data_IF_657400832528
#
_entry.id   IF_657400832528
#
_cell.length_a   1.000
_cell.length_b   1.000
_cell.length_c   1.000
_cell.angle_alpha   90.00
_cell.angle_beta   90.00
_cell.angle_gamma   90.00
#
_symmetry.space_group_name_H-M   'P 1'
#
loop_
_entity.id
_entity.type
_entity.pdbx_description
1 polymer ?
#
# COMPACT_ATOMS: atom_id res chain seq x y z
N UNK A 1 -6.15 35.05 -1.52
CA UNK A 1 -5.36 36.14 -0.89
C UNK A 1 -4.24 37.24 -1.63
N UNK A 2 -4.65 38.25 -1.50
CA UNK A 2 -3.80 39.25 -2.49
C UNK A 2 -2.62 39.96 -1.98
N UNK A 3 -2.52 39.83 -0.24
CA UNK A 3 -1.63 40.29 0.33
C UNK A 3 -1.04 40.01 1.33
N UNK A 4 0.32 39.45 1.05
CA UNK A 4 1.30 38.53 2.13
C UNK A 4 1.72 39.05 2.66
N UNK A 5 1.80 40.04 4.12
CA UNK A 5 2.91 41.06 5.02
C UNK A 5 3.52 40.15 5.95
N UNK A 6 4.41 40.96 6.53
CA UNK A 6 5.25 40.23 8.31
C UNK A 6 4.80 41.17 9.00
N UNK A 7 4.85 40.90 10.30
CA UNK A 7 4.65 41.74 11.51
C UNK A 7 6.05 41.87 12.26
N UNK A 8 6.59 43.06 12.24
CA UNK A 8 7.87 43.62 12.91
C UNK A 8 7.13 44.54 13.94
N UNK A 9 7.87 44.31 15.66
CA UNK A 9 7.89 44.89 16.39
C UNK A 9 8.53 45.98 16.09
N UNK A 10 8.05 47.26 16.92
CA UNK A 10 8.53 48.20 16.37
C UNK A 10 9.81 48.51 17.42
N UNK A 11 9.93 48.28 19.04
CA UNK A 11 10.99 49.01 19.72
C UNK A 11 11.98 47.70 19.59
N UNK A 12 11.89 46.41 19.54
CA UNK A 12 12.79 45.22 19.43
C UNK A 12 12.86 45.06 17.85
N UNK A 13 12.48 45.40 17.01
CA UNK A 13 12.97 45.08 15.69
C UNK A 13 12.32 43.51 15.30
N UNK A 14 12.06 42.94 16.29
CA UNK A 14 11.93 41.34 15.61
C UNK A 14 10.43 41.34 15.01
N UNK A 15 10.59 39.75 14.47
CA UNK A 15 9.76 39.46 13.82
C UNK A 15 8.72 38.63 14.01
N UNK A 16 7.12 38.04 13.64
CA UNK A 16 6.54 37.39 14.43
C UNK A 16 6.76 36.76 13.50
N UNK A 17 6.89 35.19 14.02
CA UNK A 17 6.93 33.73 13.42
C UNK A 17 6.30 32.82 14.33
N UNK A 18 5.86 32.00 13.55
CA UNK A 18 4.98 30.29 13.80
C UNK A 18 6.62 29.51 14.11
N UNK A 19 6.18 28.73 15.39
CA UNK A 19 7.32 27.26 15.38
C UNK A 19 7.22 26.63 14.72
N UNK A 20 8.14 25.69 14.79
CA UNK A 20 7.40 24.29 14.09
C UNK A 20 7.10 23.09 15.54
N UNK A 21 7.71 23.88 16.79
CA UNK A 21 7.33 22.65 17.83
C UNK A 21 5.83 23.43 18.60
N UNK A 22 5.00 22.04 18.72
CA UNK A 22 3.92 21.93 19.35
C UNK A 22 3.73 21.83 20.80
N UNK A 23 3.22 23.30 21.57
CA UNK A 23 3.28 23.54 23.17
C UNK A 23 2.47 22.15 23.88
N UNK A 24 3.04 21.82 24.79
CA UNK A 24 2.58 20.69 25.85
C UNK A 24 0.95 21.03 26.12
N UNK A 25 0.84 19.95 26.78
CA UNK A 25 -1.29 19.54 26.98
C UNK A 25 -1.64 20.71 27.72
N UNK A 26 -0.81 21.91 28.40
CA UNK A 26 -1.49 23.33 28.34
C UNK A 26 -1.65 24.15 27.53
N UNK A 27 -1.37 24.05 26.52
CA UNK A 27 -1.42 24.73 25.03
C UNK A 27 -2.38 24.04 23.85
N UNK A 28 -2.64 22.64 24.48
CA UNK A 28 -3.30 22.10 23.73
C UNK A 28 -2.81 21.41 22.50
N UNK A 29 -1.40 21.15 22.37
CA UNK A 29 -0.73 20.87 21.12
C UNK A 29 -0.90 21.92 19.71
N UNK A 30 -1.51 23.39 20.29
CA UNK A 30 -1.08 24.08 19.54
C UNK A 30 -0.09 24.38 19.15
N UNK A 31 0.30 25.53 17.96
CA UNK A 31 1.75 25.70 17.33
C UNK A 31 2.59 26.94 17.95
N UNK A 32 2.98 27.12 18.64
CA UNK A 32 3.65 28.03 19.29
C UNK A 32 4.11 29.58 18.56
N UNK A 33 3.86 30.42 19.08
CA UNK A 33 4.39 32.04 18.33
C UNK A 33 5.26 32.89 18.91
N UNK A 34 6.27 33.30 18.35
CA UNK A 34 7.20 34.03 18.90
C UNK A 34 7.81 34.92 18.38
N UNK A 35 8.68 35.56 18.68
CA UNK A 35 9.76 37.06 17.74
C UNK A 35 10.59 36.85 18.03
N UNK A 36 11.38 36.73 16.50
CA UNK A 36 12.81 36.10 15.86
C UNK A 36 13.33 37.60 15.83
N UNK A 37 14.19 37.60 16.73
CA UNK A 37 15.29 38.81 16.21
C UNK A 37 15.79 39.12 14.70
N UNK A 38 15.86 40.34 14.31
CA UNK A 38 15.82 40.68 12.86
C UNK A 38 17.51 40.94 13.00
N UNK A 39 18.44 40.12 13.75
CA UNK A 39 19.74 40.24 13.66
C UNK A 39 20.73 39.55 12.63
N UNK A 40 19.94 38.74 11.60
CA UNK A 40 20.27 37.99 10.57
C UNK A 40 19.66 38.77 9.32
N UNK A 41 20.56 39.56 8.41
CA UNK A 41 19.56 40.45 7.70
C UNK A 41 20.22 39.93 6.13
N UNK A 42 19.65 38.82 5.67
CA UNK A 42 19.62 38.22 4.38
C UNK A 42 18.80 36.65 4.49
N UNK A 43 19.27 35.98 5.47
CA UNK A 43 18.85 34.55 5.62
C UNK A 43 17.33 34.17 6.13
N UNK A 44 16.70 34.95 6.90
CA UNK A 44 15.31 34.79 7.74
C UNK A 44 14.38 35.35 6.36
N UNK A 45 14.49 36.05 5.87
CA UNK A 45 14.04 36.58 4.97
C UNK A 45 12.94 35.63 3.60
N UNK A 46 13.46 34.59 3.55
CA UNK A 46 12.76 33.70 2.48
C UNK A 46 12.12 32.41 3.55
N UNK A 47 11.76 32.67 4.68
CA UNK A 47 10.79 31.12 5.18
C UNK A 47 9.65 31.77 5.88
N UNK A 48 8.72 30.91 5.30
CA UNK A 48 7.39 30.81 5.18
C UNK A 48 6.39 30.87 6.61
N UNK A 49 7.39 30.96 7.57
CA UNK A 49 7.06 31.24 9.07
C UNK A 49 6.42 32.49 9.84
N UNK A 50 7.30 33.37 8.94
CA UNK A 50 7.15 34.55 9.07
C UNK A 50 5.63 35.51 8.29
N UNK A 51 5.82 34.67 7.90
CA UNK A 51 4.67 35.20 6.29
C UNK A 51 3.19 35.38 6.82
N UNK A 52 2.68 36.57 6.99
CA UNK A 52 1.13 36.48 7.34
C UNK A 52 0.10 36.97 6.59
N UNK A 53 -1.09 36.75 6.72
CA UNK A 53 -2.23 37.38 5.48
C UNK A 53 -3.47 37.11 6.51
N UNK A 54 -4.37 38.01 6.58
CA UNK A 54 -5.50 38.06 6.97
C UNK A 54 -6.66 37.27 5.97
N UNK A 55 -7.41 36.15 6.86
CA UNK A 55 -8.26 35.06 5.77
C UNK A 55 -9.57 35.99 6.20
N UNK A 56 -9.68 36.38 7.60
CA UNK A 56 -11.48 36.96 7.54
C UNK A 56 -10.92 37.96 8.77
N UNK A 57 -11.64 39.45 8.05
CA UNK A 57 -11.80 40.68 8.68
C UNK A 57 -13.51 41.00 8.70
N UNK A 58 -13.81 41.59 10.09
CA UNK A 58 -15.30 41.80 10.05
C UNK A 58 -15.30 43.37 10.70
N UNK A 59 -15.54 44.05 9.57
CA UNK A 59 -15.68 45.83 9.88
C UNK A 59 -17.12 46.29 9.82
N UNK A 60 -17.52 46.77 11.05
CA UNK A 60 -19.09 47.65 10.67
C UNK A 60 -18.90 48.67 9.85
N UNK A 61 -17.61 49.36 10.11
CA UNK A 61 -17.16 50.64 8.83
C UNK A 61 -17.29 50.39 7.75
N UNK A 62 -17.00 49.31 7.40
CA UNK A 62 -16.88 49.03 5.65
C UNK A 62 -17.88 48.19 5.22
N UNK A 63 -18.62 48.51 3.82
CA UNK A 63 -19.15 47.76 2.95
C UNK A 63 -19.15 45.84 3.31
N UNK A 64 -20.00 45.53 3.52
CA UNK A 64 -19.91 43.84 3.28
C UNK A 64 -19.55 43.57 1.76
N UNK A 65 -18.40 43.07 1.43
CA UNK A 65 -17.96 42.77 -0.09
C UNK A 65 -17.65 41.48 -0.31
N UNK A 66 -17.81 40.80 -1.20
CA UNK A 66 -17.14 39.27 -1.48
C UNK A 66 -15.74 39.35 -2.39
N UNK A 67 -14.93 39.07 -1.52
CA UNK A 67 -13.50 39.42 -2.02
C UNK A 67 -13.10 37.79 -2.74
N UNK A 68 -14.29 36.58 -2.24
CA UNK A 68 -13.55 35.14 -3.03
C UNK A 68 -13.48 35.34 -4.20
N UNK A 69 -13.93 36.31 -5.24
CA UNK A 69 -14.16 36.74 -7.20
C UNK A 69 -12.70 36.81 -7.13
N UNK A 70 -12.24 37.55 -6.10
CA UNK A 70 -10.50 37.76 -6.26
C UNK A 70 -9.57 37.08 -6.18
N UNK A 71 -10.05 35.62 -5.52
CA UNK A 71 -8.92 35.03 -5.06
C UNK A 71 -9.42 33.52 -5.86
N UNK A 72 -8.70 33.79 -7.15
CA UNK A 72 -8.59 32.45 -8.06
C UNK A 72 -7.26 31.82 -7.66
N UNK A 73 -6.78 30.79 -7.98
CA UNK A 73 -5.79 30.01 -7.99
C UNK A 73 -5.64 29.68 -9.01
N UNK A 74 -4.39 28.93 -9.48
CA UNK A 74 -4.09 28.26 -10.76
C UNK A 74 -4.11 27.17 -10.55
N UNK A 75 -4.63 26.56 -11.32
CA UNK A 75 -4.94 24.82 -11.43
C UNK A 75 -4.11 23.97 -10.97
N UNK A 76 -2.65 24.70 -12.05
CA UNK A 76 -1.49 23.84 -12.23
C UNK A 76 -0.92 23.98 -10.08
N UNK A 77 -0.44 25.30 -9.89
CA UNK A 77 -0.21 25.23 -8.35
C UNK A 77 -1.28 24.49 -7.36
N UNK A 78 -2.33 24.53 -8.09
CA UNK A 78 -3.37 23.82 -6.89
C UNK A 78 -3.12 22.17 -6.93
N UNK A 79 -2.45 21.92 -7.86
CA UNK A 79 -2.18 20.14 -8.22
C UNK A 79 -1.53 20.20 -7.79
N UNK A 80 0.00 20.89 -7.83
CA UNK A 80 1.42 20.75 -7.18
C UNK A 80 1.02 20.71 -6.05
N UNK A 81 0.79 21.36 -5.08
CA UNK A 81 0.40 21.66 -4.21
C UNK A 81 -0.27 20.33 -3.00
N UNK A 82 -1.49 20.11 -3.96
CA UNK A 82 -2.16 19.38 -3.47
C UNK A 82 -1.35 17.51 -3.26
N UNK A 83 -0.75 17.81 -4.10
CA UNK A 83 0.17 16.08 -4.36
C UNK A 83 1.67 16.28 -3.21
N UNK A 84 1.79 17.91 -2.95
CA UNK A 84 2.94 17.81 -2.34
C UNK A 84 1.91 17.46 -0.75
N UNK A 85 1.07 17.68 -0.20
CA UNK A 85 0.17 17.48 0.69
C UNK A 85 -0.24 15.99 0.81
N UNK A 86 -0.74 15.83 -0.26
CA UNK A 86 -1.17 14.21 -0.45
C UNK A 86 0.27 13.36 0.34
N UNK A 87 1.54 13.56 -0.43
CA UNK A 87 2.77 13.05 -0.37
C UNK A 87 3.05 13.43 1.31
N UNK A 88 3.13 14.50 1.80
CA UNK A 88 3.15 14.31 3.31
C UNK A 88 2.02 13.89 4.18
N UNK A 89 1.06 13.69 4.15
CA UNK A 89 -0.02 13.03 4.60
C UNK A 89 0.66 11.42 4.25
N UNK A 90 0.47 10.82 3.30
CA UNK A 90 1.02 9.54 3.19
C UNK A 90 1.91 9.34 3.83
N UNK A 91 3.15 10.07 4.14
CA UNK A 91 4.79 9.61 5.01
C UNK A 91 3.71 9.87 6.60
N UNK A 92 2.84 10.88 6.95
CA UNK A 92 2.50 10.92 8.49
C UNK A 92 1.91 9.90 8.65
N UNK A 93 1.10 8.61 8.91
CA UNK A 93 0.54 7.98 8.52
C UNK A 93 1.75 6.59 9.01
N UNK A 94 2.41 6.91 9.75
CA UNK A 94 3.03 6.16 10.07
C UNK A 94 2.96 4.91 11.56
N UNK A 95 3.22 4.19 11.45
CA UNK A 95 2.74 2.37 12.38
C UNK A 95 2.77 3.50 13.23
N UNK A 96 2.46 3.22 14.31
CA UNK A 96 2.74 3.36 16.49
C UNK A 96 3.12 2.32 16.69
N UNK A 97 4.45 2.58 16.90
CA UNK A 97 4.71 0.81 17.43
C UNK A 97 4.58 1.33 18.75
N UNK A 98 3.74 1.72 19.84
CA UNK A 98 3.10 1.45 21.01
C UNK A 98 1.32 1.06 20.79
N UNK A 99 0.97 0.71 19.42
CA UNK A 99 -0.40 0.55 19.43
C UNK A 99 -0.15 -1.20 18.64
N UNK A 100 -0.81 -1.77 19.12
CA UNK A 100 -1.04 -3.39 18.68
C UNK A 100 -2.14 -3.08 17.52
N UNK A 101 -2.28 -3.50 16.18
CA UNK A 101 -3.06 -3.50 15.19
C UNK A 101 -3.25 -4.95 14.55
N UNK A 102 -4.34 -5.34 14.77
CA UNK A 102 -4.86 -6.58 14.38
C UNK A 102 -4.89 -7.03 12.97
N UNK A 103 -5.33 -5.57 12.02
CA UNK A 103 -5.57 -5.11 11.20
C UNK A 103 -4.14 -5.48 10.20
N UNK A 104 -3.04 -4.49 10.75
CA UNK A 104 -1.95 -4.47 10.12
C UNK A 104 -0.71 -5.54 9.72
N UNK A 105 -0.58 -5.65 8.64
CA UNK A 105 0.56 -6.83 7.97
C UNK A 105 1.25 -6.25 7.16
N UNK A 106 3.02 -7.15 7.41
CA UNK A 106 3.48 -6.37 6.66
C UNK A 106 4.27 -7.09 5.23
N UNK A 107 4.73 -6.58 4.55
CA UNK A 107 5.32 -6.90 2.97
C UNK A 107 6.03 -8.38 3.40
N UNK A 108 6.99 -8.80 4.08
CA UNK A 108 7.62 -10.05 4.37
C UNK A 108 6.25 -11.55 4.52
N UNK A 109 4.83 -11.34 5.07
CA UNK A 109 3.87 -11.82 5.83
C UNK A 109 2.99 -12.09 3.97
N UNK A 110 2.67 -11.22 3.13
CA UNK A 110 2.11 -11.54 2.71
C UNK A 110 1.88 -12.61 1.17
N UNK A 111 3.16 -13.12 0.77
CA UNK A 111 2.98 -14.00 0.07
C UNK A 111 2.77 -15.49 0.54
N UNK A 112 2.94 -15.29 1.98
CA UNK A 112 2.77 -16.45 2.63
C UNK A 112 1.62 -16.96 3.37
N UNK A 113 0.55 -15.60 3.15
CA UNK A 113 -0.90 -15.16 3.32
C UNK A 113 -0.82 -16.01 5.34
N UNK A 114 0.03 -15.10 5.70
CA UNK A 114 0.02 -15.39 7.68
C UNK A 114 -1.07 -14.81 8.22
N UNK A 115 -0.97 -13.18 7.54
CA UNK A 115 -2.23 -12.23 8.49
C UNK A 115 -3.22 -12.07 7.40
N UNK A 116 -4.22 -12.72 7.34
CA UNK A 116 -5.43 -12.17 6.68
C UNK A 116 -6.04 -11.45 7.46
N UNK A 117 -7.55 -10.56 7.05
CA UNK A 117 -7.74 -9.02 7.34
C UNK A 117 -9.01 -9.37 8.04
N UNK A 118 -9.83 -9.16 9.06
CA UNK A 118 -11.33 -8.85 9.38
C UNK A 118 -11.53 -7.70 8.93
N UNK A 119 -12.55 -7.60 7.89
CA UNK A 119 -12.83 -6.22 7.27
C UNK A 119 -13.95 -5.42 8.30
N UNK A 120 -14.69 -6.31 9.57
CA UNK A 120 -15.95 -5.89 10.05
C UNK A 120 -15.58 -6.39 11.48
N UNK A 121 -16.60 -5.82 12.34
CA UNK A 121 -16.76 -6.38 14.28
C UNK A 121 -17.29 -7.76 13.68
N UNK A 122 -16.86 -9.18 14.97
CA UNK A 122 -16.96 -10.42 14.71
C UNK A 122 -17.87 -10.86 15.68
N UNK A 123 -18.93 -9.88 16.46
CA UNK A 123 -20.05 -10.64 17.59
C UNK A 123 -20.67 -11.64 16.71
N UNK A 124 -21.32 -12.60 17.12
CA UNK A 124 -22.46 -13.41 17.24
C UNK A 124 -23.20 -13.06 16.30
N UNK A 125 -23.80 -11.79 16.90
CA UNK A 125 -24.70 -11.27 15.82
C UNK A 125 -24.60 -10.24 14.94
N UNK A 126 -23.39 -10.13 14.10
CA UNK A 126 -23.01 -9.84 13.14
C UNK A 126 -22.53 -10.55 12.31
N UNK A 127 -22.45 -9.91 10.38
CA UNK A 127 -21.80 -10.72 9.17
C UNK A 127 -20.05 -10.51 9.49
N UNK A 128 -19.81 -11.65 9.54
CA UNK A 128 -18.45 -12.02 9.49
C UNK A 128 -18.12 -11.73 7.90
N UNK A 129 -17.30 -11.06 7.30
CA UNK A 129 -16.38 -10.79 6.25
C UNK A 129 -14.88 -10.85 6.85
N UNK A 130 -14.05 -11.79 5.98
CA UNK A 130 -12.82 -12.04 6.20
C UNK A 130 -12.30 -11.57 4.97
N UNK A 131 -10.99 -11.16 4.98
CA UNK A 131 -10.53 -10.99 3.39
C UNK A 131 -9.12 -11.87 3.52
N UNK A 132 -9.53 -13.13 2.90
CA UNK A 132 -8.53 -13.62 2.57
C UNK A 132 -8.06 -14.41 1.46
N UNK A 133 -7.41 -14.80 0.45
CA UNK A 133 -7.46 -15.00 -0.81
C UNK A 133 -7.61 -16.59 -0.94
N UNK A 134 -7.81 -17.09 -2.09
CA UNK A 134 -7.50 -18.76 -1.68
C UNK A 134 -6.20 -19.50 -2.09
N UNK A 135 -6.48 -20.09 -0.73
CA UNK A 135 -4.59 -20.62 -0.37
C UNK A 135 -3.75 -20.90 -1.11
N UNK A 136 -4.62 -21.69 -1.90
CA UNK A 136 -3.46 -23.00 -2.75
C UNK A 136 -2.56 -21.59 -4.05
N UNK A 137 -4.29 -21.36 -4.65
CA UNK A 137 -3.45 -20.13 -5.79
C UNK A 137 -2.24 -19.37 -5.14
N UNK A 138 -2.71 -19.17 -4.23
CA UNK A 138 -1.75 -17.80 -2.96
C UNK A 138 -0.12 -18.63 -2.87
N UNK A 139 -0.35 -19.24 -2.33
CA UNK A 139 1.03 -20.07 -1.89
C UNK A 139 1.90 -20.57 -3.44
N UNK A 140 0.95 -21.35 -4.36
CA UNK A 140 1.69 -21.54 -5.36
C UNK A 140 2.31 -20.82 -6.20
N UNK A 141 1.43 -19.50 -6.51
CA UNK A 141 1.56 -18.43 -7.33
C UNK A 141 2.51 -17.69 -6.29
N UNK A 142 3.12 -17.49 -5.01
CA UNK A 142 4.23 -16.92 -4.56
C UNK A 142 5.55 -18.00 -4.34
N UNK A 143 5.49 -19.28 -3.92
CA UNK A 143 6.27 -20.55 -4.91
C UNK A 143 6.85 -20.04 -6.05
N UNK A 144 6.10 -19.79 -6.84
CA UNK A 144 6.79 -19.50 -8.45
C UNK A 144 7.42 -18.12 -8.38
N UNK A 145 6.92 -16.87 -7.86
CA UNK A 145 7.51 -16.04 -8.07
C UNK A 145 9.10 -16.05 -7.01
N UNK A 146 8.97 -16.65 -5.97
CA UNK A 146 10.48 -16.61 -5.17
C UNK A 146 11.55 -17.88 -6.09
N UNK A 147 10.49 -18.52 -6.51
CA UNK A 147 11.88 -19.63 -7.28
C UNK A 147 12.28 -18.77 -8.80
N UNK A 148 11.25 -17.99 -9.33
CA UNK A 148 11.91 -17.21 -10.47
C UNK A 148 13.35 -16.74 -10.86
N UNK A 149 13.40 -16.27 -10.21
CA UNK A 149 14.84 -15.98 -10.57
C UNK A 149 16.01 -17.08 -10.62
N UNK A 150 15.80 -17.81 -9.44
CA UNK A 150 16.72 -19.25 -9.76
C UNK A 150 16.50 -19.91 -11.04
N UNK A 151 15.15 -19.78 -11.21
CA UNK A 151 15.12 -20.57 -12.69
C UNK A 151 15.68 -19.57 -13.44
N UNK A 152 15.82 -18.82 -13.69
CA UNK A 152 16.58 -17.61 -14.42
C UNK A 152 18.12 -17.58 -14.53
N UNK A 153 18.69 -17.73 -13.53
CA UNK A 153 20.02 -18.45 -13.22
C UNK A 153 20.48 -19.29 -13.99
N UNK A 154 19.72 -20.42 -13.80
CA UNK A 154 19.47 -21.77 -14.29
C UNK A 154 19.52 -21.77 -15.94
N UNK A 155 18.53 -21.29 -16.35
CA UNK A 155 18.43 -21.21 -18.01
C UNK A 155 19.98 -20.49 -18.16
N UNK A 156 20.52 -19.09 -17.69
CA UNK A 156 21.60 -18.34 -18.22
C UNK A 156 22.78 -19.48 -17.97
N UNK A 157 22.88 -19.87 -16.92
CA UNK A 157 24.18 -21.11 -16.99
C UNK A 157 24.18 -22.51 -18.41
N UNK A 158 22.75 -22.77 -18.11
CA UNK A 158 23.15 -23.71 -19.33
C UNK A 158 23.08 -23.06 -20.55
N UNK A 159 23.01 -22.25 -20.71
CA UNK A 159 23.01 -21.48 -22.00
C UNK A 159 24.83 -21.34 -22.15
N UNK A 160 25.20 -20.40 -21.20
CA UNK A 160 26.75 -20.41 -21.06
C UNK A 160 27.56 -21.30 -21.10
N UNK A 161 26.94 -22.50 -20.90
CA UNK A 161 27.94 -23.98 -21.14
C UNK A 161 27.45 -24.99 -22.54
N UNK A 162 26.80 -24.07 -22.98
CA UNK A 162 26.58 -24.94 -24.07
C UNK A 162 25.32 -25.73 -24.45
N UNK A 163 24.72 -26.16 -23.07
CA UNK A 163 23.69 -27.09 -22.86
C UNK A 163 22.50 -26.94 -22.80
N UNK A 164 22.28 -25.65 -23.73
CA UNK A 164 20.31 -25.20 -23.61
C UNK A 164 19.22 -25.99 -24.14
N UNK A 165 18.29 -26.26 -23.35
CA UNK A 165 17.12 -27.07 -23.98
C UNK A 165 16.48 -26.32 -25.02
N UNK A 166 16.67 -25.08 -25.24
CA UNK A 166 15.45 -24.23 -25.95
C UNK A 166 16.33 -24.27 -27.46
N UNK A 167 15.69 -24.76 -28.32
CA UNK A 167 15.70 -24.93 -29.64
C UNK A 167 15.96 -23.45 -30.39
N UNK A 168 15.82 -22.28 -30.06
CA UNK A 168 16.19 -21.07 -30.93
C UNK A 168 16.45 -20.38 -29.69
N UNK A 169 17.35 -19.29 -29.94
CA UNK A 169 17.40 -17.84 -29.33
C UNK A 169 15.89 -17.02 -29.32
N UNK A 170 15.14 -17.31 -30.12
CA UNK A 170 13.85 -16.78 -30.49
C UNK A 170 12.74 -17.40 -29.60
N UNK A 171 13.02 -19.15 -29.45
CA UNK A 171 11.98 -19.51 -28.42
C UNK A 171 12.27 -18.96 -26.76
N UNK A 172 13.85 -18.77 -27.07
CA UNK A 172 14.19 -18.22 -25.18
C UNK A 172 13.59 -16.64 -25.35
N UNK A 173 14.01 -15.96 -26.10
CA UNK A 173 13.49 -14.45 -26.27
C UNK A 173 11.63 -14.43 -25.68
N UNK A 174 11.23 -15.41 -26.68
CA UNK A 174 9.23 -15.17 -26.22
C UNK A 174 9.27 -15.69 -24.73
N UNK A 175 9.69 -16.76 -24.48
CA UNK A 175 9.68 -17.25 -23.04
C UNK A 175 9.97 -15.83 -21.93
N UNK A 176 11.33 -15.31 -22.40
CA UNK A 176 11.98 -13.99 -21.16
C UNK A 176 11.00 -12.62 -21.55
N UNK A 177 10.75 -12.44 -22.70
CA UNK A 177 9.77 -11.30 -23.12
C UNK A 177 8.22 -11.75 -22.29
N UNK A 178 7.73 -12.61 -22.22
CA UNK A 178 6.22 -12.68 -21.18
C UNK A 178 6.81 -12.72 -20.06
N UNK A 179 7.37 -13.73 -19.38
CA UNK A 179 7.67 -13.91 -17.67
C UNK A 179 8.89 -12.51 -17.01
N UNK A 180 9.67 -12.04 -18.14
CA UNK A 180 10.09 -10.90 -17.00
C UNK A 180 8.54 -10.08 -16.94
N UNK A 181 7.80 -9.63 -18.19
CA UNK A 181 6.80 -8.87 -17.40
C UNK A 181 5.67 -9.12 -16.84
N UNK A 182 5.75 -10.62 -16.51
CA UNK A 182 4.52 -10.88 -15.65
C UNK A 182 5.75 -10.79 -14.08
N UNK A 183 6.94 -11.13 -13.99
CA UNK A 183 7.55 -11.14 -12.79
C UNK A 183 7.88 -9.93 -11.92
N UNK A 184 8.18 -9.08 -13.25
CA UNK A 184 8.72 -7.59 -13.43
C UNK A 184 7.33 -6.86 -12.56
N UNK A 185 6.00 -7.51 -13.20
CA UNK A 185 4.65 -6.72 -12.98
C UNK A 185 4.91 -6.88 -11.16
N UNK A 186 5.19 -8.00 -11.17
CA UNK A 186 5.04 -8.56 -9.60
C UNK A 186 5.79 -7.84 -8.87
N UNK A 187 7.25 -7.93 -9.28
CA UNK A 187 8.14 -7.23 -8.38
C UNK A 187 7.77 -5.88 -8.23
N UNK A 188 7.13 -4.86 -8.99
CA UNK A 188 7.35 -3.81 -9.17
C UNK A 188 6.26 -2.89 -7.87
N UNK A 189 5.09 -4.00 -8.05
CA UNK A 189 3.89 -3.60 -7.48
C UNK A 189 4.06 -4.61 -6.11
N UNK A 190 5.33 -5.29 -6.00
CA UNK A 190 5.32 -5.90 -4.18
C UNK A 190 7.05 -4.94 -3.58
N UNK A 191 7.75 -5.01 -4.56
CA UNK A 191 9.19 -4.63 -3.50
C UNK A 191 8.90 -2.91 -2.95
N UNK A 192 8.52 -2.37 -3.33
CA UNK A 192 8.33 -1.00 -2.98
C UNK A 192 7.71 -0.93 -1.99
N UNK A 193 7.00 -1.47 -1.35
CA UNK A 193 6.17 -1.56 0.08
C UNK A 193 7.27 -1.79 1.27
N UNK A 194 8.26 -2.84 1.03
CA UNK A 194 9.54 -2.64 1.81
C UNK A 194 10.26 -1.45 2.03
N UNK A 195 9.91 -0.45 1.57
CA UNK A 195 10.70 0.63 1.57
C UNK A 195 9.87 1.79 2.30
N UNK A 196 8.21 1.95 1.89
CA UNK A 196 7.59 1.89 2.53
C UNK A 196 7.28 2.29 4.34
N UNK A 197 7.66 3.46 4.97
CA UNK A 197 7.99 3.58 6.28
C UNK A 197 6.18 3.80 7.01
N UNK A 198 5.19 3.19 6.44
CA UNK A 198 3.50 3.41 6.61
C UNK A 198 2.93 2.74 6.88
N UNK A 199 1.49 2.65 7.73
CA UNK A 199 1.04 1.85 7.92
C UNK A 199 0.46 1.32 6.41
N UNK A 200 0.52 -0.37 6.79
CA UNK A 200 0.12 -1.39 5.43
C UNK A 200 -0.55 -2.72 5.93
N UNK A 201 -1.34 -2.78 4.78
CA UNK A 201 -2.44 -4.24 4.86
C UNK A 201 -2.57 -4.84 3.73
N UNK A 202 -3.09 -6.22 4.08
CA UNK A 202 -2.86 -7.17 3.06
C UNK A 202 -3.35 -6.77 1.30
N UNK A 203 -4.18 -6.13 1.33
CA UNK A 203 -5.10 -5.79 -0.15
C UNK A 203 -3.76 -4.76 -0.28
N UNK A 204 -2.59 -4.64 -0.17
CA UNK A 204 -1.88 -3.79 -1.01
C UNK A 204 -0.73 -4.31 -1.81
N UNK A 205 -1.35 -6.44 -1.60
CA UNK A 205 -0.48 -7.29 -2.01
C UNK A 205 -1.51 -7.36 -3.56
N UNK A 206 -2.86 -7.63 -3.19
CA UNK A 206 -3.85 -7.78 -4.70
C UNK A 206 -2.71 -7.27 -5.62
N UNK A 207 -2.28 -5.97 -6.27
CA UNK A 207 -1.67 -5.99 -7.47
C UNK A 207 -0.59 -6.97 -7.98
N UNK A 208 0.11 -6.75 -6.76
CA UNK A 208 1.09 -8.15 -7.21
C UNK A 208 0.75 -9.22 -7.01
N UNK A 209 -0.20 -9.92 -6.00
CA UNK A 209 -1.19 -11.50 -6.47
C UNK A 209 -1.05 -11.17 -7.81
N UNK A 210 -2.29 -10.43 -8.77
CA UNK A 210 -2.32 -10.62 -10.02
C UNK A 210 -1.72 -10.69 -10.67
N UNK A 211 -0.43 -10.11 -10.85
CA UNK A 211 0.49 -10.84 -11.88
C UNK A 211 1.58 -12.06 -11.29
N UNK A 212 1.32 -12.48 -10.21
CA UNK A 212 2.11 -13.73 -9.86
C UNK A 212 0.65 -14.78 -10.10
N UNK A 213 -0.46 -14.75 -10.03
CA UNK A 213 -1.43 -15.93 -10.58
C UNK A 213 -1.08 -16.04 -12.27
N UNK A 214 -0.78 -15.08 -12.66
CA UNK A 214 -0.20 -15.14 -14.26
C UNK A 214 0.85 -15.41 -14.31
N UNK A 215 1.57 -15.25 -13.61
CA UNK A 215 3.01 -15.51 -14.19
C UNK A 215 2.92 -17.36 -13.70
N UNK A 216 2.25 -17.64 -12.61
CA UNK A 216 1.70 -19.34 -11.98
C UNK A 216 1.02 -19.83 -13.23
N UNK A 217 0.22 -19.49 -14.41
CA UNK A 217 -0.51 -19.43 -15.23
C UNK A 217 0.33 -19.99 -16.11
N UNK A 218 1.06 -18.66 -16.63
CA UNK A 218 2.47 -18.81 -17.58
C UNK A 218 3.42 -20.28 -16.99
N UNK A 219 3.71 -20.45 -15.86
CA UNK A 219 4.87 -21.12 -15.90
C UNK A 219 4.32 -23.02 -16.03
N UNK A 220 2.88 -22.56 -15.62
CA UNK A 220 2.36 -24.37 -15.85
C UNK A 220 2.48 -24.87 -17.55
N UNK A 221 1.59 -23.54 -18.04
CA UNK A 221 2.07 -23.69 -19.65
C UNK A 221 2.88 -24.09 -20.19
N UNK A 222 4.21 -23.25 -19.94
CA UNK A 222 5.52 -23.70 -20.34
C UNK A 222 5.78 -25.25 -19.51
N UNK A 223 5.60 -25.28 -18.38
CA UNK A 223 6.19 -26.91 -17.61
C UNK A 223 5.38 -28.09 -18.91
N UNK A 224 4.14 -28.00 -19.30
CA UNK A 224 3.30 -28.71 -19.64
C UNK A 224 3.55 -29.09 -21.31
N UNK A 225 3.84 -27.62 -21.64
CA UNK A 225 4.29 -27.46 -23.06
C UNK A 225 5.46 -28.22 -23.17
N UNK A 226 6.52 -28.61 -22.27
CA UNK A 226 7.77 -28.99 -22.14
C UNK A 226 7.63 -30.27 -22.19
N UNK A 227 6.69 -31.16 -21.66
CA UNK A 227 5.95 -32.51 -21.32
C UNK A 227 5.32 -33.15 -22.22
N UNK A 228 5.30 -32.93 -23.20
CA UNK A 228 4.99 -33.29 -24.49
C UNK A 228 3.84 -34.02 -24.67
N UNK A 229 2.46 -33.68 -24.72
CA UNK A 229 1.08 -33.98 -25.29
C UNK A 229 0.10 -32.43 -25.19
N UNK A 230 -0.43 -32.10 -25.69
CA UNK A 230 -1.56 -30.82 -25.50
C UNK A 230 -2.69 -31.42 -24.76
N UNK A 231 -2.92 -32.74 -24.85
CA UNK A 231 -4.22 -33.35 -23.99
C UNK A 231 -3.81 -33.30 -22.27
N UNK A 232 -2.79 -33.32 -21.66
CA UNK A 232 -2.11 -33.30 -20.28
C UNK A 232 -2.09 -31.65 -19.97
N UNK A 233 -1.87 -30.64 -20.62
CA UNK A 233 -2.10 -29.28 -20.11
C UNK A 233 -3.67 -29.30 -19.81
N UNK A 234 -4.42 -29.42 -21.08
CA UNK A 234 -5.94 -29.41 -20.60
C UNK A 234 -6.66 -30.22 -19.78
N UNK A 235 -5.86 -31.33 -19.59
CA UNK A 235 -6.55 -31.94 -18.41
C UNK A 235 -6.02 -31.62 -17.11
N UNK A 236 -4.69 -31.28 -16.91
CA UNK A 236 -4.04 -29.89 -16.03
C UNK A 236 -4.56 -29.09 -15.03
N UNK A 237 -4.99 -28.27 -16.35
CA UNK A 237 -5.81 -26.65 -16.33
C UNK A 237 -7.15 -26.99 -15.31
N UNK A 238 -8.02 -27.82 -16.18
CA UNK A 238 -9.34 -28.13 -16.04
C UNK A 238 -9.07 -28.87 -14.08
N UNK A 239 -8.18 -29.93 -14.01
CA UNK A 239 -7.90 -30.40 -12.81
C UNK A 239 -7.69 -29.17 -11.60
N UNK A 240 -6.47 -27.95 -11.97
CA UNK A 240 -6.47 -26.90 -11.43
C UNK A 240 -7.65 -25.99 -11.03
N UNK A 241 -8.40 -25.71 -12.25
CA UNK A 241 -9.64 -25.29 -11.93
C UNK A 241 -10.46 -25.73 -11.12
N UNK A 242 -10.95 -27.14 -11.32
CA UNK A 242 -11.56 -27.54 -9.84
C UNK A 242 -11.26 -27.84 -8.79
N UNK A 243 -10.04 -27.67 -8.08
CA UNK A 243 -9.28 -27.91 -7.21
C UNK A 243 -9.68 -26.40 -6.56
N UNK A 244 -8.98 -25.51 -7.46
CA UNK A 244 -9.18 -23.72 -6.93
C UNK A 244 -10.70 -23.76 -7.02
N UNK A 245 -11.44 -24.03 -7.82
CA UNK A 245 -13.12 -23.85 -7.56
C UNK A 245 -13.72 -24.51 -5.44
N UNK A 246 -12.77 -25.38 -5.96
CA UNK A 246 -13.78 -26.50 -4.67
C UNK A 246 -13.07 -25.39 -3.20
N UNK A 247 -11.77 -24.80 -3.24
CA UNK A 247 -10.89 -24.15 -2.33
C UNK A 247 -12.17 -23.14 -2.08
N UNK A 248 -12.25 -22.28 -3.14
CA UNK A 248 -13.15 -21.17 -3.26
C UNK A 248 -14.30 -21.46 -2.25
N UNK A 249 -15.28 -22.51 -2.87
CA UNK A 249 -16.46 -22.83 -2.45
C UNK A 249 -16.48 -23.07 -0.89
N UNK A 250 -15.24 -23.67 -0.46
CA UNK A 250 -15.07 -24.18 1.17
C UNK A 250 -14.63 -22.73 1.64
N UNK A 251 -14.15 -21.76 1.48
CA UNK A 251 -13.67 -20.42 1.83
C UNK A 251 -14.61 -19.48 1.61
N UNK A 252 -15.75 -19.54 0.69
CA UNK A 252 -16.97 -18.50 -0.07
C UNK A 252 -17.95 -17.97 1.20
N UNK A 253 -18.47 -18.25 2.42
CA UNK A 253 -18.53 -17.95 3.53
C UNK A 253 -17.67 -16.65 3.84
N UNK A 254 -16.55 -16.18 3.78
CA UNK A 254 -15.96 -15.30 4.25
C UNK A 254 -16.09 -14.26 2.77
N UNK A 255 -16.49 -14.53 1.78
CA UNK A 255 -16.52 -13.49 0.59
C UNK A 255 -17.94 -12.92 0.90
N UNK A 256 -18.84 -13.97 1.10
CA UNK A 256 -20.82 -13.88 0.54
C UNK A 256 -21.16 -12.96 2.55
N UNK A 257 -19.84 -13.30 2.99
CA UNK A 257 -20.55 -13.12 4.56
C UNK A 257 -21.17 -14.00 5.36
N UNK A 258 -20.97 -14.69 6.33
CA UNK A 258 -21.40 -15.65 7.47
C UNK A 258 -22.12 -14.80 8.46
N UNK A 259 -23.37 -15.18 8.60
CA UNK A 259 -24.11 -14.80 9.74
C UNK A 259 -24.03 -15.46 11.41
N UNK A 260 -23.51 -16.58 10.95
CA UNK A 260 -23.70 -17.30 12.60
C UNK A 260 -22.61 -17.39 13.34
N UNK A 261 -22.38 -17.86 14.08
CA UNK A 261 -21.05 -17.71 15.00
C UNK A 261 -19.85 -18.22 14.42
N UNK A 262 -18.46 -17.35 14.94
CA UNK A 262 -17.44 -17.68 14.10
C UNK A 262 -16.94 -19.06 14.11
N UNK A 263 -17.13 -19.69 15.35
CA UNK A 263 -16.44 -20.98 15.76
C UNK A 263 -16.90 -22.10 14.23
N UNK A 264 -17.82 -22.05 13.99
CA UNK A 264 -18.54 -23.19 13.02
C UNK A 264 -17.72 -22.82 11.93
N UNK A 265 -17.00 -21.87 11.51
CA UNK A 265 -15.96 -21.89 10.57
C UNK A 265 -14.63 -22.13 11.30
N UNK A 266 -14.36 -22.88 12.03
CA UNK A 266 -13.11 -23.22 12.79
C UNK A 266 -12.14 -24.51 11.73
N UNK A 267 -12.86 -24.97 11.34
CA UNK A 267 -12.28 -25.74 10.36
C UNK A 267 -11.30 -25.30 9.22
N UNK A 268 -11.89 -23.63 8.72
CA UNK A 268 -10.99 -22.96 8.16
C UNK A 268 -9.50 -22.78 8.28
N UNK A 269 -9.29 -22.44 9.51
CA UNK A 269 -8.36 -22.09 10.37
C UNK A 269 -6.71 -23.08 9.75
N UNK A 270 -6.60 -22.55 8.74
CA UNK A 270 -5.27 -24.03 8.31
C UNK A 270 -4.34 -23.76 8.58
N UNK A 271 -3.86 -21.93 9.32
CA UNK A 271 -2.86 -21.03 9.99
C UNK A 271 -3.35 -20.92 11.03
N UNK A 272 -2.41 -21.19 11.98
CA UNK A 272 -3.00 -21.01 13.15
C UNK A 272 -2.73 -19.30 13.61
N UNK A 273 -2.08 -18.44 13.01
CA UNK A 273 -2.28 -16.95 12.60
C UNK A 273 -3.44 -16.34 12.36
N UNK A 274 -4.06 -17.59 11.50
CA UNK A 274 -5.47 -17.07 10.87
C UNK A 274 -6.38 -17.06 12.21
N UNK A 275 -6.90 -15.44 12.68
CA UNK A 275 -7.67 -15.40 13.84
C UNK A 275 -9.29 -15.47 13.12
N UNK A 276 -9.73 -16.54 13.20
CA UNK A 276 -10.97 -16.81 12.38
C UNK A 276 -11.81 -16.59 13.89
N UNK A 277 -11.97 -17.80 14.29
CA UNK A 277 -12.87 -18.08 16.10
C UNK A 277 -12.19 -17.22 16.64
N UNK A 278 -10.90 -17.49 17.61
CA UNK A 278 -10.17 -17.15 18.32
C UNK A 278 -9.49 -15.97 17.77
N UNK A 279 -9.46 -14.91 18.62
CA UNK A 279 -9.17 -13.48 18.55
C UNK A 279 -7.82 -13.79 19.63
N UNK A 280 -6.54 -14.52 18.94
CA UNK A 280 -5.08 -14.94 20.08
C UNK A 280 -4.68 -13.80 21.03
N UNK A 281 -5.32 -12.77 20.78
CA UNK A 281 -4.61 -11.59 21.54
C UNK A 281 -5.78 -10.32 21.99
N UNK A 282 -7.03 -11.29 22.04
CA UNK A 282 -8.16 -10.43 22.72
C UNK A 282 -8.06 -11.30 24.29
N UNK A 283 -6.67 -10.75 25.38
CA UNK A 283 -7.36 -10.84 26.57
C UNK A 283 -8.53 -10.00 27.02
#
# INVERSE_FOLDING_TARGET
>A
MNTVFRLRHVETGCLLRVGSQRLPAWGWNQAEVTCLPDKSGKKNVKSNDVLWFVEHNVNPRVSKDDLSQYVSTNFFVNMIQLNIEMAKTNNALGPDANKYSVLESRPQSWPFLIYPMRMVGWSDKSIKYYEIGNPLLWWFSAIVCIFYPFRLVFWALQMQRGCSRWRSLTEFMDFWDNSKFLWGGWALHYIPFFAMGRVLYIHHYLPALYFALLLLAFELDNFFKTWRRGRYLTVAAICCGIVAGIVYLYFAPFTYGWDRPAKELAGRQWLKTWNIYSDIYAM
#
